data_IF_949199511736
#
_entry.id   IF_949199511736
#
_cell.length_a   1.000
_cell.length_b   1.000
_cell.length_c   1.000
_cell.angle_alpha   90.00
_cell.angle_beta   90.00
_cell.angle_gamma   90.00
#
_symmetry.space_group_name_H-M   'P 1'
#
loop_
_entity.id
_entity.type
_entity.pdbx_description
1 polymer ?
#
# COMPACT_ATOMS: atom_id res chain seq x y z
N UNK A 1 25.34 -41.95 21.62
CA UNK A 1 25.62 -41.26 20.83
C UNK A 1 24.14 -40.48 19.83
N UNK A 2 23.48 -39.65 20.34
CA UNK A 2 22.03 -39.48 20.00
C UNK A 2 22.18 -38.12 19.03
N UNK A 3 22.09 -38.28 17.77
CA UNK A 3 22.30 -37.20 16.52
C UNK A 3 20.80 -36.84 16.76
N UNK A 4 20.78 -35.08 17.08
CA UNK A 4 19.94 -34.50 16.64
C UNK A 4 19.72 -34.33 15.63
N UNK A 5 18.72 -34.47 14.71
CA UNK A 5 18.98 -34.06 12.73
C UNK A 5 17.81 -32.68 13.11
N UNK A 6 18.03 -31.43 13.24
CA UNK A 6 17.70 -30.02 13.04
C UNK A 6 17.38 -30.16 11.63
N UNK A 7 16.01 -30.31 11.37
CA UNK A 7 15.36 -30.44 10.00
C UNK A 7 14.60 -28.36 9.94
N UNK A 8 15.82 -28.00 9.24
CA UNK A 8 15.55 -26.70 8.90
C UNK A 8 14.34 -26.94 7.34
N UNK A 9 13.03 -26.46 8.20
CA UNK A 9 12.46 -25.97 7.20
C UNK A 9 11.99 -24.59 6.84
N UNK A 10 12.90 -24.47 5.58
CA UNK A 10 12.79 -22.73 4.68
C UNK A 10 11.23 -23.25 4.13
N UNK A 11 10.31 -22.63 4.99
CA UNK A 11 9.42 -22.44 4.36
C UNK A 11 9.18 -20.79 3.78
N UNK A 12 9.49 -21.18 3.21
CA UNK A 12 8.80 -20.05 1.72
C UNK A 12 7.34 -20.08 1.84
N UNK A 13 6.45 -19.25 2.39
CA UNK A 13 5.13 -19.56 2.08
C UNK A 13 4.45 -18.96 1.01
N UNK A 14 4.19 -20.11 0.36
CA UNK A 14 3.60 -19.90 -1.20
C UNK A 14 1.95 -19.70 -0.95
N UNK A 15 1.36 -19.21 -1.10
CA UNK A 15 -0.46 -19.53 -0.82
C UNK A 15 -0.44 -20.23 -2.34
N UNK A 16 -1.11 -20.81 -1.95
CA UNK A 16 -1.83 -21.99 -3.26
C UNK A 16 -2.71 -21.31 -4.50
N UNK A 17 -3.44 -20.09 -3.83
CA UNK A 17 -3.95 -19.29 -4.87
C UNK A 17 -3.61 -17.68 -4.15
N UNK A 18 -3.84 -17.02 -5.45
CA UNK A 18 -3.50 -15.74 -5.02
C UNK A 18 -4.67 -14.73 -4.64
N UNK A 19 -5.04 -13.94 -4.04
CA UNK A 19 -5.64 -12.83 -3.42
C UNK A 19 -6.80 -12.83 -4.40
N UNK A 20 -5.91 -12.77 -5.72
CA UNK A 20 -7.01 -12.62 -7.06
C UNK A 20 -7.73 -13.53 -7.63
N UNK A 21 -7.92 -14.81 -6.90
CA UNK A 21 -8.28 -15.76 -7.61
C UNK A 21 -10.06 -15.58 -6.99
N UNK A 22 -10.80 -14.74 -6.11
CA UNK A 22 -11.94 -15.22 -6.17
C UNK A 22 -11.97 -13.77 -5.78
N UNK A 23 -13.64 -12.83 -6.02
CA UNK A 23 -14.21 -11.72 -5.64
C UNK A 23 -13.80 -11.08 -7.02
N UNK A 24 -14.89 -9.63 -6.56
CA UNK A 24 -14.48 -8.61 -7.96
C UNK A 24 -13.41 -7.95 -7.61
N UNK A 25 -12.80 -7.61 -8.58
CA UNK A 25 -11.54 -6.87 -8.64
C UNK A 25 -11.66 -5.57 -9.82
N UNK A 26 -11.07 -4.16 -9.08
CA UNK A 26 -10.68 -3.16 -9.72
C UNK A 26 -9.68 -2.48 -9.54
N UNK A 27 -8.89 -2.04 -10.90
CA UNK A 27 -7.60 -2.16 -10.66
C UNK A 27 -7.28 -0.68 -10.91
N UNK A 28 -6.46 0.22 -10.02
CA UNK A 28 -5.80 1.63 -10.35
C UNK A 28 -4.79 1.79 -10.59
N UNK A 29 -4.03 2.18 -11.71
CA UNK A 29 -2.61 3.14 -11.81
C UNK A 29 -1.99 4.32 -10.97
N UNK A 30 -0.79 3.65 -10.88
CA UNK A 30 -0.30 4.38 -9.84
C UNK A 30 0.97 5.38 -10.72
N UNK A 31 0.97 6.37 -10.55
CA UNK A 31 2.28 6.74 -11.67
C UNK A 31 3.67 7.55 -10.40
N UNK A 32 3.42 7.72 -9.44
CA UNK A 32 4.13 7.97 -8.06
C UNK A 32 3.57 7.62 -7.03
N UNK A 33 4.61 7.49 -5.82
CA UNK A 33 4.45 7.68 -4.74
C UNK A 33 3.90 8.69 -4.18
N UNK A 34 3.08 8.05 -3.37
CA UNK A 34 2.45 9.27 -2.17
C UNK A 34 0.92 8.92 -1.54
N UNK A 35 -0.01 9.78 -1.02
CA UNK A 35 -0.95 9.33 -0.15
C UNK A 35 -2.01 10.20 -1.59
N UNK A 36 -2.84 9.07 -1.80
CA UNK A 36 -4.11 8.97 -2.96
C UNK A 36 -4.99 8.69 -2.36
N UNK A 37 -5.55 9.88 -2.48
CA UNK A 37 -7.26 10.02 -2.17
C UNK A 37 -8.70 9.73 -3.01
N UNK A 38 -9.25 8.78 -2.95
CA UNK A 38 -10.20 8.16 -3.86
C UNK A 38 -11.83 8.40 -2.92
N UNK A 39 -12.51 8.79 -4.11
CA UNK A 39 -14.18 9.03 -3.47
C UNK A 39 -14.96 8.12 -3.96
N UNK A 40 -16.00 8.67 -3.62
CA UNK A 40 -17.04 7.36 -4.64
C UNK A 40 -17.43 8.02 -6.11
N UNK A 41 -17.59 8.64 -6.36
CA UNK A 41 -17.20 9.43 -7.65
C UNK A 41 -16.24 8.70 -8.87
N UNK A 42 -14.48 8.46 -7.95
CA UNK A 42 -13.50 7.68 -8.67
C UNK A 42 -14.00 6.30 -8.87
N UNK A 43 -14.65 5.57 -7.76
CA UNK A 43 -15.02 4.19 -7.71
C UNK A 43 -15.86 4.04 -8.82
N UNK A 44 -16.80 4.78 -8.56
CA UNK A 44 -17.94 4.77 -10.20
C UNK A 44 -17.13 4.69 -11.85
N UNK A 45 -16.21 5.57 -11.47
CA UNK A 45 -15.59 5.92 -12.77
C UNK A 45 -14.67 4.89 -13.01
N UNK A 46 -13.78 3.67 -11.97
CA UNK A 46 -13.51 2.69 -12.08
C UNK A 46 -14.56 1.60 -12.74
N UNK A 47 -15.85 1.79 -13.11
CA UNK A 47 -16.59 1.08 -13.34
C UNK A 47 -17.55 0.26 -12.18
N UNK A 48 -17.50 0.46 -11.01
CA UNK A 48 -18.15 0.01 -9.73
C UNK A 48 -19.34 0.62 -9.30
N UNK A 49 -20.32 -0.83 -9.77
CA UNK A 49 -21.40 -0.04 -9.50
C UNK A 49 -21.99 0.55 -8.18
N UNK A 50 -22.70 1.57 -8.12
CA UNK A 50 -22.89 2.73 -6.74
C UNK A 50 -22.91 1.50 -5.46
N UNK A 51 -24.42 0.92 -5.50
CA UNK A 51 -24.45 0.05 -4.48
C UNK A 51 -23.68 -1.07 -4.11
N UNK A 52 -22.52 -1.01 -4.92
CA UNK A 52 -21.69 -1.95 -4.11
C UNK A 52 -20.58 -1.21 -3.49
N UNK A 53 -20.66 -0.13 -3.74
CA UNK A 53 -19.68 1.06 -3.52
C UNK A 53 -19.99 0.77 -1.42
N UNK A 54 -19.05 0.02 -0.75
CA UNK A 54 -19.37 -0.12 0.70
C UNK A 54 -17.89 0.09 1.10
N UNK A 55 -17.79 1.55 1.80
CA UNK A 55 -16.27 1.69 2.24
C UNK A 55 -15.93 1.52 3.98
N UNK A 56 -16.90 0.02 4.31
CA UNK A 56 -16.28 -0.62 5.74
C UNK A 56 -15.70 -1.75 4.65
N UNK A 57 -16.39 -2.20 3.65
CA UNK A 57 -16.05 -3.32 3.08
C UNK A 57 -14.78 -3.10 2.03
N UNK A 58 -14.09 -1.80 1.96
CA UNK A 58 -13.27 -1.65 0.96
C UNK A 58 -11.93 -2.38 1.50
N UNK A 59 -11.24 -2.81 0.95
CA UNK A 59 -9.78 -3.19 0.80
C UNK A 59 -9.04 -2.76 -0.13
N UNK A 60 -7.84 -2.30 -0.16
CA UNK A 60 -7.09 -2.23 -0.90
C UNK A 60 -5.29 -2.84 -0.83
N UNK A 61 -5.19 -3.85 -2.25
CA UNK A 61 -3.87 -4.69 -2.20
C UNK A 61 -3.00 -3.82 -3.35
N UNK A 62 -1.56 -4.27 -3.15
CA UNK A 62 -0.57 -3.95 -3.89
C UNK A 62 0.83 -4.57 -3.39
N UNK A 63 2.11 -4.36 -4.32
CA UNK A 63 2.90 -4.82 -3.96
C UNK A 63 3.80 -3.39 -3.93
N UNK A 64 3.68 -2.57 -5.02
CA UNK A 64 4.08 -0.99 -5.27
C UNK A 64 4.39 -1.36 -6.21
N UNK A 65 5.42 -0.30 -7.31
CA UNK A 65 6.03 -0.80 -8.21
C UNK A 65 7.39 -0.55 -8.34
N UNK A 66 7.95 -1.48 -6.99
CA UNK A 66 9.28 -2.03 -7.59
C UNK A 66 9.45 -3.29 -8.30
N UNK A 67 10.49 -3.15 -9.30
CA UNK A 67 10.31 -4.95 -9.57
C UNK A 67 10.96 -5.49 -8.94
N UNK A 68 10.00 -6.32 -9.55
CA UNK A 68 10.67 -8.30 -9.30
C UNK A 68 12.30 -8.63 -9.31
N UNK A 69 12.50 -8.95 -8.34
CA UNK A 69 13.83 -9.52 -8.85
C UNK A 69 14.14 -10.52 -9.36
N UNK A 70 14.89 -10.97 -9.42
CA UNK A 70 15.13 -12.41 -10.78
C UNK A 70 15.32 -13.41 -9.90
N UNK A 71 16.11 -13.63 -9.03
CA UNK A 71 16.05 -14.40 -7.84
C UNK A 71 15.05 -14.49 -6.61
N UNK A 72 14.27 -15.13 -7.27
CA UNK A 72 12.79 -15.60 -6.19
C UNK A 72 13.28 -15.78 -4.59
N UNK A 73 14.28 -16.11 -3.93
CA UNK A 73 14.55 -15.60 -2.45
C UNK A 73 14.70 -14.58 -1.91
N UNK A 74 14.74 -13.01 -3.26
CA UNK A 74 14.99 -12.06 -2.82
C UNK A 74 13.61 -11.70 -3.03
N UNK A 75 12.96 -11.84 -3.20
CA UNK A 75 11.33 -11.39 -3.30
C UNK A 75 10.61 -11.66 -2.40
N UNK A 76 10.28 -10.15 -1.19
CA UNK A 76 9.79 -10.48 -0.25
C UNK A 76 8.55 -11.11 -0.18
N UNK A 77 7.60 -11.28 -1.01
CA UNK A 77 6.48 -11.56 -0.97
C UNK A 77 5.81 -12.43 -2.29
N UNK A 78 4.92 -13.46 -1.95
CA UNK A 78 4.31 -14.32 -2.78
C UNK A 78 3.29 -13.69 -3.80
N UNK A 79 2.84 -13.17 -3.05
CA UNK A 79 1.48 -12.18 -3.18
C UNK A 79 1.45 -11.02 -3.30
N UNK A 80 0.10 -10.45 -3.51
CA UNK A 80 -0.28 -8.44 -3.42
C UNK A 80 -0.61 -9.03 -1.40
N UNK A 81 -0.22 -7.38 -1.25
CA UNK A 81 -0.42 -7.24 0.21
C UNK A 81 -1.50 -6.26 0.38
N UNK A 82 -2.10 -6.51 1.48
CA UNK A 82 -3.29 -5.88 1.83
C UNK A 82 -2.58 -4.30 2.37
N UNK A 83 -2.66 -2.96 1.91
CA UNK A 83 -2.64 -1.26 2.29
C UNK A 83 -3.50 -1.55 3.55
N UNK A 84 -2.94 -0.71 4.77
CA UNK A 84 -3.61 0.02 5.63
C UNK A 84 -4.39 1.24 5.07
N UNK A 85 -5.66 1.45 5.47
CA UNK A 85 -5.95 2.33 4.55
C UNK A 85 -6.83 3.53 5.69
N UNK A 86 -6.94 4.82 5.68
CA UNK A 86 -7.71 5.69 6.13
C UNK A 86 -9.12 6.04 5.60
N UNK A 87 -10.46 5.68 6.37
CA UNK A 87 -11.13 5.60 5.56
C UNK A 87 -12.22 6.89 6.55
N UNK A 88 -12.82 7.93 5.59
CA UNK A 88 -13.42 8.96 6.39
C UNK A 88 -14.87 8.57 6.03
N UNK A 89 -15.30 8.54 6.71
CA UNK A 89 -17.35 8.02 6.98
C UNK A 89 -18.47 9.23 6.67
N UNK A 90 -18.15 10.28 6.57
CA UNK A 90 -18.56 11.86 7.10
C UNK A 90 -19.60 11.61 5.94
N UNK A 91 -19.92 12.96 5.16
CA UNK A 91 -21.26 12.87 4.62
C UNK A 91 -20.55 12.69 3.03
N UNK A 92 -19.62 12.86 2.87
CA UNK A 92 -18.91 12.77 2.03
C UNK A 92 -17.68 11.95 2.12
N UNK A 93 -18.04 10.27 1.98
CA UNK A 93 -16.91 9.77 1.99
C UNK A 93 -15.96 9.50 1.29
N UNK A 94 -14.70 9.11 1.74
CA UNK A 94 -13.50 8.87 0.86
C UNK A 94 -12.05 7.89 1.91
N UNK A 95 -11.25 7.54 1.07
CA UNK A 95 -10.12 7.31 1.06
C UNK A 95 -9.05 7.65 1.11
N UNK A 96 -7.96 7.53 1.80
CA UNK A 96 -6.95 7.74 1.63
C UNK A 96 -5.65 6.29 2.34
N UNK A 97 -4.69 6.23 1.25
CA UNK A 97 -3.80 5.01 1.33
C UNK A 97 -2.37 5.44 0.59
N UNK A 98 -1.52 5.36 1.27
CA UNK A 98 0.25 5.18 0.51
C UNK A 98 -0.08 4.32 -0.45
N UNK A 99 0.76 5.32 -1.15
CA UNK A 99 0.82 3.98 -2.36
C UNK A 99 2.40 4.46 -2.89
N UNK A 100 3.07 3.56 -3.25
CA UNK A 100 4.36 3.54 -3.95
C UNK A 100 4.07 3.59 -5.64
N UNK A 101 4.87 3.95 -6.04
CA UNK A 101 5.13 4.39 -7.50
C UNK A 101 6.20 3.46 -7.87
N UNK A 102 6.46 3.54 -9.14
CA UNK A 102 7.85 2.83 -9.58
C UNK A 102 9.45 3.22 -9.43
N UNK A 103 9.56 4.40 -8.91
CA UNK A 103 10.68 4.70 -8.59
C UNK A 103 10.68 4.39 -7.07
N UNK A 104 11.61 3.59 -6.54
CA UNK A 104 12.16 3.28 -5.16
C UNK A 104 13.63 4.31 -4.86
N UNK A 105 13.50 4.98 -3.73
CA UNK A 105 14.78 5.40 -2.71
C UNK A 105 14.96 4.26 -1.31
N UNK A 106 16.27 4.33 -1.87
CA UNK A 106 16.83 3.43 -0.52
C UNK A 106 17.93 4.19 -0.09
N UNK A 107 18.16 4.40 1.48
CA UNK A 107 19.35 5.12 2.29
C UNK A 107 20.16 3.87 2.36
N UNK A 108 21.41 4.03 1.81
CA UNK A 108 22.56 3.22 2.35
C UNK A 108 23.28 4.04 3.28
N UNK A 109 22.96 3.70 4.76
CA UNK A 109 23.27 3.95 5.97
C UNK A 109 25.00 3.46 5.86
N UNK A 110 25.84 3.23 5.06
CA UNK A 110 27.60 2.60 5.31
C UNK A 110 27.67 3.95 4.57
N UNK A 111 27.21 4.15 3.67
CA UNK A 111 27.93 5.43 2.78
C UNK A 111 27.11 6.46 2.71
N UNK A 112 25.96 6.80 3.55
CA UNK A 112 25.09 7.96 3.65
C UNK A 112 25.15 8.55 2.31
N UNK A 113 23.91 7.71 1.61
CA UNK A 113 23.67 8.30 0.31
C UNK A 113 22.95 7.55 0.11
N UNK A 114 21.93 7.94 -0.64
CA UNK A 114 20.21 7.55 -1.53
C UNK A 114 20.46 6.68 -2.86
N UNK A 115 20.32 6.12 -2.42
CA UNK A 115 20.24 4.79 -3.95
C UNK A 115 18.71 5.09 -4.99
N UNK A 116 18.90 4.95 -5.41
CA UNK A 116 17.42 5.53 -6.95
C UNK A 116 17.13 4.01 -7.84
N UNK A 117 16.45 3.08 -7.59
CA UNK A 117 16.20 2.74 -8.74
C UNK A 117 14.55 2.57 -9.44
N UNK A 118 14.41 2.49 -10.80
CA UNK A 118 13.54 2.61 -11.00
C UNK A 118 13.25 1.68 -11.92
N UNK A 119 11.84 1.11 -12.31
CA UNK A 119 11.77 -0.03 -12.32
C UNK A 119 11.96 0.13 -14.09
N UNK A 120 12.39 -0.98 -14.33
CA UNK A 120 12.94 -1.21 -15.69
C UNK A 120 12.08 -1.33 -17.38
N UNK A 121 10.79 -1.75 -16.65
CA UNK A 121 9.92 -1.88 -17.25
C UNK A 121 8.68 -1.35 -17.43
N UNK A 122 7.91 -0.47 -16.41
CA UNK A 122 6.64 -0.09 -16.06
C UNK A 122 7.11 1.11 -15.63
N UNK A 123 6.37 1.91 -16.11
CA UNK A 123 5.84 3.72 -15.23
C UNK A 123 5.16 3.64 -14.42
N UNK A 124 4.42 2.48 -14.33
CA UNK A 124 3.18 2.90 -13.20
C UNK A 124 2.68 1.46 -12.54
N UNK A 125 2.37 2.14 -11.28
CA UNK A 125 2.38 0.73 -10.27
C UNK A 125 0.66 0.44 -10.25
N UNK A 126 0.15 -0.85 -10.55
CA UNK A 126 -0.65 -1.33 -10.31
C UNK A 126 -1.24 -1.52 -8.81
N UNK A 127 -2.49 -0.97 -8.41
CA UNK A 127 -2.81 -1.47 -7.27
C UNK A 127 -4.63 -2.04 -7.24
N UNK A 128 -4.86 -3.28 -6.56
CA UNK A 128 -6.29 -3.43 -7.02
C UNK A 128 -7.18 -3.06 -5.80
N UNK A 129 -8.29 -3.14 -6.11
CA UNK A 129 -9.33 -2.61 -4.95
C UNK A 129 -10.77 -3.45 -5.09
N UNK A 130 -10.91 -3.81 -3.86
CA UNK A 130 -12.07 -4.57 -3.76
C UNK A 130 -13.19 -4.61 -2.69
N UNK A 131 -14.22 -4.49 -3.01
CA UNK A 131 -15.77 -4.52 -1.84
C UNK A 131 -15.94 -5.81 -1.14
N UNK A 132 -15.80 -6.56 -1.55
CA UNK A 132 -15.73 -8.12 -0.38
C UNK A 132 -15.08 -7.91 1.05
N UNK A 133 -16.89 -8.31 1.48
CA UNK A 133 -16.62 -8.41 2.59
C UNK A 133 -15.60 -9.35 3.44
N UNK A 134 -15.91 -10.42 2.61
CA UNK A 134 -14.62 -11.86 2.79
C UNK A 134 -12.79 -11.66 2.37
N UNK A 135 -12.98 -10.59 1.69
CA UNK A 135 -11.32 -10.37 0.66
C UNK A 135 -10.80 -9.41 2.16
N UNK A 136 -9.41 -9.55 2.71
CA UNK A 136 -8.86 -8.80 3.31
C UNK A 136 -8.59 -9.31 4.75
N UNK A 137 -8.17 -8.12 5.47
CA UNK A 137 -8.15 -7.87 6.91
C UNK A 137 -8.87 -7.12 7.48
N UNK A 138 -9.30 -6.03 5.98
CA UNK A 138 -9.99 -4.64 6.30
C UNK A 138 -9.02 -3.72 7.43
N UNK A 139 -7.51 -3.50 6.70
CA UNK A 139 -6.76 -3.15 7.70
C UNK A 139 -7.16 -1.41 7.62
N UNK A 140 -7.05 -0.89 8.85
CA UNK A 140 -7.53 0.33 8.91
C UNK A 140 -6.21 1.50 9.63
N UNK A 141 -6.18 2.72 9.22
CA UNK A 141 -5.06 3.69 9.83
C UNK A 141 -6.45 4.37 10.40
N UNK A 142 -6.01 4.53 12.32
CA UNK A 142 -6.98 5.55 12.92
C UNK A 142 -6.12 6.96 13.11
N UNK A 143 -7.38 7.61 12.64
CA UNK A 143 -6.71 9.26 13.61
C UNK A 143 -6.29 9.10 14.83
N UNK A 144 -5.34 9.87 15.07
CA UNK A 144 -4.94 9.95 17.06
C UNK A 144 -4.80 11.64 16.45
N UNK A 145 -5.89 12.14 17.33
CA UNK A 145 -5.14 13.92 17.87
C UNK A 145 -3.87 14.34 17.92
N UNK A 146 -3.80 14.76 17.79
CA UNK A 146 -2.13 15.40 18.33
C UNK A 146 -2.52 15.93 19.01
N UNK A 147 -1.34 15.80 19.84
CA UNK A 147 -1.28 16.52 21.51
C UNK A 147 -1.09 17.75 21.13
N UNK A 148 -2.23 18.64 21.77
CA UNK A 148 -1.84 19.90 22.12
C UNK A 148 -1.07 20.59 22.73
N UNK A 149 0.40 20.73 22.96
CA UNK A 149 1.01 21.43 24.03
C UNK A 149 0.51 22.55 24.51
N UNK A 150 0.25 22.59 25.49
CA UNK A 150 -0.35 23.72 26.21
C UNK A 150 0.73 24.71 26.73
N UNK A 151 2.27 24.04 26.41
CA UNK A 151 3.18 24.83 26.23
C UNK A 151 4.19 24.84 25.49
N UNK A 152 3.96 24.98 23.59
CA UNK A 152 4.71 24.91 22.24
C UNK A 152 4.70 26.66 22.61
N UNK A 153 5.60 26.84 22.83
CA UNK A 153 6.37 28.52 22.72
C UNK A 153 7.24 28.50 21.26
N UNK A 154 6.84 27.13 20.25
CA UNK A 154 7.40 27.40 18.91
C UNK A 154 6.42 27.62 18.05
N UNK A 155 5.98 28.97 17.61
CA UNK A 155 5.61 29.44 16.55
C UNK A 155 6.00 28.44 15.59
N UNK A 156 5.51 27.16 14.46
CA UNK A 156 6.52 26.97 13.59
C UNK A 156 5.99 28.01 12.22
N UNK A 157 7.06 28.49 11.52
CA UNK A 157 7.02 29.73 10.77
C UNK A 157 6.81 27.90 9.19
N UNK A 158 5.23 28.86 9.17
CA UNK A 158 4.82 27.88 7.86
C UNK A 158 6.15 28.93 6.87
N UNK A 159 7.13 28.01 6.39
CA UNK A 159 8.03 27.52 4.92
C UNK A 159 7.11 27.46 3.52
N UNK A 160 6.44 27.89 2.97
CA UNK A 160 5.55 27.96 1.10
C UNK A 160 7.33 27.60 0.74
N UNK A 161 6.75 26.23 0.42
CA UNK A 161 7.58 25.53 -0.18
C UNK A 161 7.16 25.34 -1.49
N UNK A 162 7.47 26.65 -2.45
CA UNK A 162 7.36 26.69 -3.79
C UNK A 162 8.05 25.52 -4.48
N UNK A 163 7.34 24.86 -4.62
CA UNK A 163 7.72 23.39 -5.89
C UNK A 163 7.42 24.45 -6.86
N UNK A 164 8.83 24.63 -7.93
CA UNK A 164 9.13 25.12 -9.15
C UNK A 164 9.07 24.23 -10.62
#
# INVERSE_FOLDING_TARGET
>A
MFVFACGLKAQTFHPENSVLSSGNWYAVSIPSSGVYKLTRADFVALGVAEEEINFDNLSIFGRGGKAIREINAENEYSDLREKAIFVNSGSNPYVLFYANGTMSVDFDSQNKNFDFEIHPYSDQATYFITFDAQIGEKKRITARQSFESENATQKSTERDVFIH
#
